data_IF_643011024666
#
_entry.id   IF_643011024666
#
_cell.length_a   1.000
_cell.length_b   1.000
_cell.length_c   1.000
_cell.angle_alpha   90.00
_cell.angle_beta   90.00
_cell.angle_gamma   90.00
#
_symmetry.space_group_name_H-M   'P 1'
#
loop_
_entity.id
_entity.type
_entity.pdbx_description
1 polymer ?
#
# COMPACT_ATOMS: atom_id res chain seq x y z
N UNK A 1 16.31 -62.26 25.94
CA UNK A 1 15.62 -63.79 25.67
C UNK A 1 14.71 -62.72 24.37
N UNK A 2 14.46 -62.29 23.39
CA UNK A 2 13.79 -61.42 22.56
C UNK A 2 12.19 -62.16 22.66
N UNK A 3 11.30 -61.29 22.54
CA UNK A 3 11.45 -60.33 21.02
C UNK A 3 10.60 -59.34 21.70
N UNK A 4 10.95 -58.50 20.89
CA UNK A 4 10.77 -57.75 18.92
C UNK A 4 9.26 -58.19 18.46
N UNK A 5 8.37 -56.86 18.46
CA UNK A 5 7.42 -56.91 17.73
C UNK A 5 7.39 -55.41 17.76
N UNK A 6 7.98 -54.68 16.25
CA UNK A 6 7.72 -53.49 15.64
C UNK A 6 6.78 -53.39 14.92
N UNK A 7 5.88 -52.36 15.70
CA UNK A 7 4.62 -52.25 15.21
C UNK A 7 4.41 -50.96 14.40
N UNK A 8 4.49 -50.37 13.01
CA UNK A 8 4.53 -49.24 12.16
C UNK A 8 3.50 -48.39 13.26
N UNK A 9 3.07 -47.31 12.92
CA UNK A 9 2.79 -45.89 12.70
C UNK A 9 1.42 -46.16 13.48
N UNK A 10 0.96 -44.62 13.86
CA UNK A 10 0.72 -43.74 13.45
C UNK A 10 1.02 -42.56 14.60
N UNK A 11 2.10 -41.54 14.46
CA UNK A 11 1.66 -40.27 14.69
C UNK A 11 0.58 -39.07 13.93
N UNK A 12 -0.68 -39.66 14.91
CA UNK A 12 -1.43 -38.33 14.11
C UNK A 12 -0.58 -36.84 14.36
N UNK A 13 -0.08 -36.51 13.06
CA UNK A 13 0.29 -35.40 11.93
C UNK A 13 -1.40 -34.97 12.26
N UNK A 14 -1.54 -33.83 13.30
CA UNK A 14 -2.47 -32.80 13.53
C UNK A 14 -2.83 -32.51 11.79
N UNK A 15 -4.06 -32.27 11.04
CA UNK A 15 -4.03 -32.11 9.80
C UNK A 15 -3.67 -30.83 9.91
N UNK A 16 -2.38 -30.22 8.59
CA UNK A 16 -2.21 -28.68 8.49
C UNK A 16 -3.84 -28.62 7.25
N UNK A 17 -4.36 -28.26 7.93
CA UNK A 17 -5.13 -27.39 7.56
C UNK A 17 -5.56 -26.10 7.22
N UNK A 18 -3.88 -25.65 6.48
CA UNK A 18 -3.69 -24.30 5.71
C UNK A 18 -4.44 -24.50 4.35
N UNK A 19 -5.45 -24.13 4.79
CA UNK A 19 -6.71 -23.81 3.26
C UNK A 19 -6.98 -22.28 3.68
N UNK A 20 -6.07 -21.18 2.93
CA UNK A 20 -6.37 -19.51 2.91
C UNK A 20 -7.67 -20.17 2.03
N UNK A 21 -8.90 -20.45 2.58
CA UNK A 21 -10.62 -19.80 2.51
C UNK A 21 -10.66 -17.95 1.65
N UNK A 22 -10.03 -17.66 0.92
CA UNK A 22 -9.90 -16.51 0.43
C UNK A 22 -11.43 -16.26 0.73
N UNK A 23 -12.20 -15.01 1.55
CA UNK A 23 -13.61 -15.26 1.59
C UNK A 23 -14.14 -14.13 0.26
N UNK A 24 -15.42 -14.20 -0.14
CA UNK A 24 -16.50 -13.70 -0.85
C UNK A 24 -15.91 -11.93 -1.32
N UNK A 25 -15.50 -11.33 0.29
CA UNK A 25 -15.29 -9.69 0.18
C UNK A 25 -13.82 -9.83 -0.50
N UNK A 26 -13.05 -10.98 0.03
CA UNK A 26 -11.49 -10.46 -0.40
C UNK A 26 -11.91 -10.69 -1.97
N UNK A 27 -12.42 -11.28 -2.62
CA UNK A 27 -12.59 -11.30 -4.21
C UNK A 27 -13.07 -10.07 -4.51
N UNK A 28 -14.10 -9.43 -3.82
CA UNK A 28 -14.14 -8.15 -4.22
C UNK A 28 -13.25 -7.30 -3.81
N UNK A 29 -13.03 -7.12 -2.98
CA UNK A 29 -11.63 -6.13 -2.64
C UNK A 29 -10.83 -6.22 -3.77
N UNK A 30 -10.13 -7.93 -3.90
CA UNK A 30 -9.11 -7.50 -5.12
C UNK A 30 -9.50 -6.70 -6.52
N UNK A 31 -10.71 -7.21 -6.93
CA UNK A 31 -11.12 -6.43 -7.97
C UNK A 31 -11.67 -5.04 -7.93
N UNK A 32 -12.09 -4.52 -6.85
CA UNK A 32 -11.48 -2.70 -6.63
C UNK A 32 -10.48 -2.72 -6.74
N UNK A 33 -9.02 -3.35 -6.64
CA UNK A 33 -7.90 -2.99 -6.71
C UNK A 33 -7.42 -3.38 -8.01
N UNK A 34 -7.78 -3.97 -9.08
CA UNK A 34 -7.10 -4.44 -9.86
C UNK A 34 -6.96 -3.91 -10.70
N UNK A 35 -5.99 -3.27 -11.75
CA UNK A 35 -5.74 -2.21 -12.50
C UNK A 35 -6.46 -2.52 -13.94
N UNK A 36 -7.39 -1.47 -14.17
CA UNK A 36 -8.11 -2.13 -16.00
C UNK A 36 -7.02 -1.62 -16.57
N UNK A 37 -5.97 -2.07 -17.48
CA UNK A 37 -5.13 -1.61 -18.21
C UNK A 37 -5.37 -1.27 -19.97
N UNK A 38 -6.66 -1.44 -20.19
CA UNK A 38 -7.60 -0.65 -21.41
C UNK A 38 -8.10 0.11 -21.05
N UNK A 39 -8.83 0.30 -19.99
CA UNK A 39 -9.37 1.62 -19.27
C UNK A 39 -7.81 2.42 -19.44
N UNK A 40 -6.83 2.26 -18.30
CA UNK A 40 -5.48 2.84 -18.54
C UNK A 40 -5.07 3.40 -19.49
N UNK A 41 -5.07 2.49 -21.00
CA UNK A 41 -4.71 3.19 -21.86
C UNK A 41 -5.35 4.51 -22.23
N UNK A 42 -6.67 3.96 -22.21
CA UNK A 42 -7.83 5.10 -22.62
C UNK A 42 -7.94 6.81 -22.20
N UNK A 43 -7.50 6.19 -20.57
CA UNK A 43 -7.88 7.66 -19.68
C UNK A 43 -6.02 7.86 -19.57
N UNK A 44 -5.27 7.45 -19.64
CA UNK A 44 -4.08 7.62 -18.65
C UNK A 44 -3.96 7.00 -17.26
N UNK A 45 -2.35 6.69 -16.98
CA UNK A 45 -2.01 6.97 -15.47
C UNK A 45 -2.99 7.31 -14.49
N UNK A 46 -2.73 8.95 -14.30
CA UNK A 46 -3.04 9.79 -13.28
C UNK A 46 -4.91 9.52 -13.19
N UNK A 47 -5.27 9.64 -14.19
CA UNK A 47 -7.20 9.64 -14.16
C UNK A 47 -7.31 7.93 -13.55
N UNK A 48 -6.95 6.72 -14.46
CA UNK A 48 -7.07 5.55 -13.76
C UNK A 48 -6.61 5.90 -12.07
N UNK A 49 -5.74 6.25 -12.34
CA UNK A 49 -5.03 5.79 -10.42
C UNK A 49 -6.16 6.66 -9.65
N UNK A 50 -7.09 7.76 -9.98
CA UNK A 50 -7.87 8.73 -9.06
C UNK A 50 -9.18 7.93 -9.09
N UNK A 51 -9.81 7.16 -10.22
CA UNK A 51 -10.63 6.62 -10.21
C UNK A 51 -10.33 5.07 -9.01
N UNK A 52 -9.31 4.48 -8.80
CA UNK A 52 -8.96 3.48 -8.06
C UNK A 52 -8.81 3.95 -6.38
N UNK A 53 -8.43 5.53 -6.42
CA UNK A 53 -8.50 5.71 -4.84
C UNK A 53 -9.87 6.24 -4.36
N UNK A 54 -10.86 6.94 -5.44
CA UNK A 54 -12.26 6.93 -5.53
C UNK A 54 -13.20 5.91 -4.84
N UNK A 55 -12.98 4.98 -6.08
CA UNK A 55 -13.90 3.87 -6.02
C UNK A 55 -13.31 2.91 -4.50
N UNK A 56 -12.50 3.24 -3.82
CA UNK A 56 -11.78 2.38 -2.31
C UNK A 56 -12.48 3.15 -1.54
N UNK A 57 -12.88 4.58 -1.63
CA UNK A 57 -13.57 5.44 -0.74
C UNK A 57 -12.29 6.44 0.14
N UNK A 58 -10.98 6.99 -0.90
CA UNK A 58 -10.28 8.17 -0.87
C UNK A 58 -11.08 9.12 -1.33
N UNK A 59 -9.74 10.02 -1.57
CA UNK A 59 -9.76 11.08 -2.14
C UNK A 59 -8.53 11.57 -2.82
N UNK A 60 -8.45 12.35 -3.36
CA UNK A 60 -7.13 12.83 -4.50
C UNK A 60 -7.02 14.06 -4.98
N UNK A 61 -6.31 15.23 -5.04
CA UNK A 61 -5.88 16.56 -5.12
C UNK A 61 -5.52 16.66 -6.43
N UNK A 62 -5.88 17.41 -7.63
CA UNK A 62 -5.11 18.12 -8.13
C UNK A 62 -5.38 19.67 -8.22
N UNK A 63 -4.58 20.02 -10.20
CA UNK A 63 -4.71 21.72 -9.95
C UNK A 63 -6.14 22.26 -9.70
N UNK A 64 -7.53 21.81 -9.48
CA UNK A 64 -8.52 22.47 -9.55
C UNK A 64 -9.48 21.80 -8.39
N UNK A 65 -8.56 21.63 -6.88
CA UNK A 65 -8.67 21.43 -5.84
C UNK A 65 -8.70 19.83 -5.85
N UNK A 66 -9.28 19.47 -4.61
CA UNK A 66 -9.91 18.05 -3.94
C UNK A 66 -10.97 17.54 -4.24
N UNK A 67 -10.85 16.36 -5.07
CA UNK A 67 -12.22 15.48 -5.36
C UNK A 67 -12.71 14.50 -4.54
N UNK A 68 -13.33 13.99 -3.83
CA UNK A 68 -13.75 13.31 -3.05
C UNK A 68 -15.52 12.07 -3.34
N UNK A 69 -15.77 12.48 -4.71
CA UNK A 69 -16.73 12.02 -5.36
C UNK A 69 -16.56 11.76 -6.64
N UNK A 70 -16.66 10.48 -7.44
CA UNK A 70 -16.18 9.55 -8.45
C UNK A 70 -16.45 10.19 -9.41
N UNK A 71 -17.93 10.79 -9.45
CA UNK A 71 -18.70 11.52 -10.52
C UNK A 71 -18.16 12.55 -10.95
N UNK A 72 -17.13 13.73 -9.91
CA UNK A 72 -17.03 15.02 -10.34
C UNK A 72 -15.44 14.34 -10.56
N UNK A 73 -15.18 13.51 -11.27
CA UNK A 73 -13.86 13.49 -12.02
C UNK A 73 -13.94 14.26 -13.60
N UNK A 74 -13.13 14.61 -13.22
CA UNK A 74 -12.99 15.32 -15.23
C UNK A 74 -13.12 14.64 -16.25
N UNK A 75 -13.93 14.87 -17.23
CA UNK A 75 -14.19 14.02 -19.19
C UNK A 75 -12.93 14.05 -19.65
N UNK A 76 -12.02 14.81 -19.24
CA UNK A 76 -11.05 15.16 -20.24
C UNK A 76 -9.53 15.38 -19.29
N UNK A 77 -8.58 14.78 -19.74
CA UNK A 77 -7.46 14.02 -19.11
C UNK A 77 -6.24 14.54 -19.33
N UNK A 78 -6.20 15.31 -20.80
CA UNK A 78 -4.99 16.37 -21.18
C UNK A 78 -4.20 16.92 -19.95
N UNK A 79 -4.56 17.82 -19.17
CA UNK A 79 -4.10 18.40 -18.01
C UNK A 79 -3.78 17.95 -16.73
N UNK A 80 -4.86 16.36 -16.25
CA UNK A 80 -4.88 15.89 -15.42
C UNK A 80 -3.97 15.27 -14.43
N UNK A 81 -3.15 15.90 -13.76
CA UNK A 81 -2.39 15.67 -13.08
C UNK A 81 -2.45 15.26 -11.35
N UNK A 82 -2.02 14.38 -10.64
CA UNK A 82 -2.50 13.96 -9.43
C UNK A 82 -1.49 14.91 -8.52
N UNK A 83 -1.78 15.20 -7.48
CA UNK A 83 -0.33 15.63 -6.82
C UNK A 83 -0.93 15.53 -5.36
N UNK A 84 -1.87 14.96 -4.79
CA UNK A 84 -2.06 14.44 -3.25
C UNK A 84 -3.06 13.49 -3.25
N UNK A 85 -3.43 12.61 -2.52
CA UNK A 85 -3.81 10.97 -1.93
C UNK A 85 -3.92 11.39 -0.75
N UNK A 86 -5.24 11.21 -0.38
CA UNK A 86 -5.23 11.03 0.92
C UNK A 86 -6.30 9.66 0.55
N UNK A 87 -5.33 8.34 1.38
CA UNK A 87 -6.24 7.33 1.27
C UNK A 87 -6.91 6.62 2.64
N UNK A 88 -7.21 7.49 3.81
CA UNK A 88 -7.76 7.37 4.91
C UNK A 88 -8.89 6.56 4.68
N UNK A 89 -8.71 5.64 5.65
CA UNK A 89 -10.38 4.27 5.65
C UNK A 89 -10.45 3.79 4.39
N UNK A 90 -9.72 3.45 3.83
CA UNK A 90 -9.71 2.57 2.21
C UNK A 90 -9.21 1.65 2.56
N UNK A 91 -10.13 0.73 1.12
CA UNK A 91 -9.76 -0.81 0.93
C UNK A 91 -8.55 -0.89 0.17
N UNK A 92 -7.11 0.00 -0.26
CA UNK A 92 -6.60 -0.54 -1.15
C UNK A 92 -5.31 -1.11 -0.63
N UNK A 93 -4.81 -2.44 -1.62
CA UNK A 93 -4.08 -3.07 -1.30
C UNK A 93 -2.96 -3.07 -2.62
N UNK A 94 -2.15 -4.02 -1.94
CA UNK A 94 -1.04 -4.52 -3.01
C UNK A 94 -1.37 -4.33 -4.14
N UNK A 95 -2.31 -5.23 -4.56
CA UNK A 95 -2.67 -5.27 -6.17
C UNK A 95 -2.88 -4.17 -6.77
N UNK A 96 -3.54 -2.89 -6.28
CA UNK A 96 -3.66 -1.64 -6.81
C UNK A 96 -2.70 -0.50 -7.47
N UNK A 97 -1.47 -0.68 -6.69
CA UNK A 97 -0.23 -0.19 -6.16
C UNK A 97 0.16 -0.04 -8.08
N UNK A 98 0.24 -0.95 -8.86
CA UNK A 98 0.68 -0.72 -10.33
C UNK A 98 -0.26 0.67 -10.85
N UNK A 99 -1.44 0.77 -10.23
CA UNK A 99 -2.36 2.25 -10.82
C UNK A 99 -0.68 3.71 -10.36
N UNK A 100 0.07 3.55 -9.72
CA UNK A 100 0.83 4.76 -9.48
C UNK A 100 1.61 4.69 -10.17
N UNK A 101 1.93 3.51 -11.12
CA UNK A 101 3.06 3.33 -12.10
C UNK A 101 2.63 4.86 -13.17
N UNK A 102 3.74 5.40 -13.55
CA UNK A 102 2.73 6.48 -14.74
C UNK A 102 2.60 8.05 -14.12
N UNK A 103 2.51 7.80 -12.63
CA UNK A 103 1.94 9.07 -12.11
C UNK A 103 3.11 9.65 -11.36
N UNK A 104 3.35 11.03 -12.41
CA UNK A 104 4.75 11.49 -12.63
C UNK A 104 4.68 12.47 -11.13
N UNK A 105 3.62 12.89 -10.71
CA UNK A 105 3.53 13.89 -10.17
C UNK A 105 2.71 14.20 -8.86
N UNK A 106 2.59 12.85 -8.20
CA UNK A 106 1.93 12.39 -6.64
C UNK A 106 3.20 12.58 -6.19
N UNK A 107 2.73 14.12 -5.26
CA UNK A 107 4.47 14.54 -4.19
C UNK A 107 3.75 14.20 -2.53
N UNK A 108 2.59 13.68 -2.47
CA UNK A 108 1.63 13.66 -1.06
C UNK A 108 1.16 12.44 -1.15
N UNK A 109 0.93 11.71 -0.17
CA UNK A 109 0.19 10.13 0.06
C UNK A 109 -0.26 9.58 1.43
N UNK A 110 -1.08 10.02 1.86
CA UNK A 110 -1.23 9.73 2.84
C UNK A 110 -2.21 8.00 3.20
N UNK A 111 -2.31 7.26 4.28
CA UNK A 111 -2.11 5.78 4.48
C UNK A 111 -2.59 6.29 5.71
N UNK A 112 -3.62 6.28 5.97
CA UNK A 112 -4.42 5.61 7.32
C UNK A 112 -5.44 5.08 7.63
N UNK A 113 -5.59 4.42 8.55
CA UNK A 113 -6.54 3.02 9.10
C UNK A 113 -6.93 2.30 7.81
N UNK A 114 -5.84 2.51 6.91
CA UNK A 114 -5.46 1.57 5.62
C UNK A 114 -5.44 -0.29 5.79
N UNK A 115 -6.62 -1.03 6.19
CA UNK A 115 -6.59 -2.57 6.66
C UNK A 115 -5.98 -3.20 5.98
N UNK A 116 -5.66 -3.05 4.63
CA UNK A 116 -4.99 -3.93 4.19
C UNK A 116 -3.24 -3.64 3.63
N UNK A 117 -3.08 -2.24 4.35
CA UNK A 117 -1.62 -2.18 4.16
C UNK A 117 -0.48 -3.12 4.94
N UNK A 118 0.49 -3.51 4.56
CA UNK A 118 1.18 -4.28 4.85
C UNK A 118 2.92 -3.50 4.08
N UNK A 119 3.61 -4.60 4.17
CA UNK A 119 4.93 -4.10 4.21
C UNK A 119 5.38 -4.41 2.24
N UNK A 120 4.51 -5.29 1.56
CA UNK A 120 4.83 -5.56 0.22
C UNK A 120 4.14 -4.09 -0.34
N UNK A 121 2.97 -3.60 0.22
CA UNK A 121 2.33 -2.64 -0.04
C UNK A 121 3.69 -1.29 -0.07
N UNK A 122 4.19 -1.22 0.79
CA UNK A 122 5.46 0.37 1.34
C UNK A 122 6.42 -0.14 0.13
N UNK A 123 6.82 -1.60 0.11
CA UNK A 123 7.76 -2.02 -1.25
C UNK A 123 7.33 -1.63 -2.70
N UNK A 124 5.45 -1.28 -2.65
CA UNK A 124 5.36 -0.71 -3.88
C UNK A 124 5.22 0.42 -4.09
N UNK A 125 5.45 1.23 -3.12
CA UNK A 125 5.52 2.31 -3.25
C UNK A 125 7.30 3.32 -4.14
N UNK A 126 8.07 2.00 -4.60
CA UNK A 126 9.15 2.98 -5.22
C UNK A 126 8.87 3.03 -6.54
N UNK A 127 7.69 3.17 -6.95
CA UNK A 127 7.29 3.56 -8.26
C UNK A 127 7.59 5.08 -8.75
N UNK A 128 6.87 5.72 -7.28
CA UNK A 128 6.51 7.08 -6.87
C UNK A 128 7.91 7.58 -6.52
N UNK A 129 9.53 6.92 -6.53
CA UNK A 129 10.43 7.42 -6.17
C UNK A 129 10.81 8.63 -6.39
N UNK A 130 10.56 8.91 -7.74
CA UNK A 130 11.15 10.71 -8.29
C UNK A 130 9.94 11.20 -8.19
N UNK A 131 9.15 11.54 -7.72
CA UNK A 131 7.87 12.44 -7.18
C UNK A 131 7.27 12.63 -5.85
N UNK A 132 7.54 11.32 -4.96
CA UNK A 132 6.77 11.41 -3.50
C UNK A 132 8.10 12.21 -2.14
N UNK A 133 6.87 13.53 -1.91
CA UNK A 133 7.69 14.20 -0.94
C UNK A 133 7.29 13.94 0.53
N UNK A 134 5.90 13.77 0.32
CA UNK A 134 5.26 13.83 2.11
C UNK A 134 4.56 12.18 2.29
N UNK A 135 4.87 11.74 2.99
CA UNK A 135 4.18 9.94 3.04
C UNK A 135 3.56 10.10 4.74
N UNK A 136 2.36 9.87 4.88
CA UNK A 136 1.83 9.41 6.15
C UNK A 136 1.58 7.55 6.21
N UNK A 137 2.10 7.20 7.25
CA UNK A 137 1.42 5.72 7.33
C UNK A 137 0.80 5.92 8.97
N UNK A 138 -0.31 5.30 9.26
CA UNK A 138 -0.73 5.60 10.20
C UNK A 138 -1.89 4.65 10.52
N UNK A 139 -2.19 3.70 11.60
CA UNK A 139 -2.94 3.22 12.37
C UNK A 139 -3.51 1.74 11.10
N UNK A 140 -2.02 1.70 10.58
CA UNK A 140 -2.05 0.55 9.74
C UNK A 140 -1.42 -0.65 10.08
N UNK A 141 -1.73 -1.71 10.38
CA UNK A 141 -1.39 -2.79 11.64
C UNK A 141 -0.96 -3.85 10.91
N UNK A 142 -0.60 -4.33 9.83
CA UNK A 142 0.02 -4.78 9.13
C UNK A 142 1.36 -4.28 8.53
N UNK A 143 1.90 -3.26 9.17
CA UNK A 143 2.74 -3.01 8.77
C UNK A 143 3.62 -2.79 9.78
N UNK A 144 5.11 -3.80 9.39
CA UNK A 144 6.09 -4.08 10.29
C UNK A 144 7.54 -2.90 9.97
N UNK A 145 8.20 -3.68 11.14
CA UNK A 145 9.97 -2.54 11.34
C UNK A 145 10.24 -2.76 9.50
N UNK A 146 10.26 -4.12 8.83
CA UNK A 146 10.61 -4.49 7.40
C UNK A 146 10.05 -3.43 6.59
N UNK A 147 8.72 -3.48 6.59
CA UNK A 147 7.96 -2.13 5.70
C UNK A 147 8.52 -1.26 5.43
N UNK A 148 8.70 -0.49 6.55
CA UNK A 148 9.04 0.47 6.83
C UNK A 148 10.71 0.86 6.47
N UNK A 149 11.36 -0.03 6.32
CA UNK A 149 13.09 0.07 5.89
C UNK A 149 12.75 0.10 4.11
N UNK A 150 11.58 -0.48 3.99
CA UNK A 150 11.19 -0.47 2.18
C UNK A 150 11.51 0.66 1.41
N UNK A 151 11.12 1.53 2.69
CA UNK A 151 11.17 3.28 2.47
C UNK A 151 12.48 4.31 1.82
N UNK A 152 13.22 3.28 1.99
CA UNK A 152 14.90 3.85 1.66
C UNK A 152 14.98 3.88 0.35
N UNK A 153 13.91 3.36 -0.34
CA UNK A 153 14.30 3.50 -2.31
C UNK A 153 13.76 5.26 -2.68
N UNK A 154 12.77 5.88 -1.56
CA UNK A 154 12.48 6.88 -1.70
C UNK A 154 13.16 8.19 -1.34
N UNK A 155 13.84 8.54 -1.96
CA UNK A 155 15.17 9.29 -1.90
C UNK A 155 14.98 10.92 -2.19
N UNK A 156 13.90 11.04 -2.69
CA UNK A 156 13.10 12.58 -2.46
C UNK A 156 12.17 12.85 -1.27
N UNK A 157 11.87 11.98 -0.21
CA UNK A 157 10.50 11.95 0.92
C UNK A 157 11.46 13.53 1.55
N UNK A 158 10.71 14.50 1.98
CA UNK A 158 11.04 15.64 2.64
C UNK A 158 10.41 15.23 3.76
N UNK A 159 9.45 14.47 4.21
CA UNK A 159 8.59 13.63 5.58
C UNK A 159 8.22 13.25 5.32
N UNK A 160 8.38 12.27 6.61
CA UNK A 160 7.53 10.92 6.68
C UNK A 160 7.02 10.71 8.40
N UNK A 161 5.57 10.36 7.94
CA UNK A 161 5.23 10.54 9.32
C UNK A 161 4.63 8.92 9.97
N UNK A 162 5.06 8.72 10.82
CA UNK A 162 4.78 7.23 11.35
C UNK A 162 3.74 7.51 12.59
N UNK A 163 2.59 6.90 12.61
CA UNK A 163 1.76 7.20 14.02
C UNK A 163 1.01 5.31 14.48
N UNK A 164 0.91 5.53 15.36
CA UNK A 164 -0.11 4.32 15.67
C UNK A 164 0.37 2.40 14.64
N UNK A 165 1.33 2.14 14.90
CA UNK A 165 1.62 1.02 14.12
C UNK A 165 2.27 -0.35 14.49
N UNK A 166 1.17 -0.86 15.04
CA UNK A 166 1.32 -1.68 16.38
C UNK A 166 2.09 -2.70 15.88
N UNK A 167 2.20 -3.33 14.48
CA UNK A 167 3.34 -4.26 13.72
C UNK A 167 4.54 -4.05 13.75
N UNK A 168 5.31 -2.45 13.93
CA UNK A 168 6.19 -2.15 13.89
C UNK A 168 6.78 -2.23 15.89
N UNK A 169 7.55 -2.75 16.10
CA UNK A 169 8.31 -3.21 17.30
C UNK A 169 9.44 -2.68 18.08
N UNK A 170 10.57 -1.94 17.10
CA UNK A 170 11.48 -1.49 17.37
C UNK A 170 12.07 0.14 16.53
N UNK A 171 10.34 0.59 16.77
CA UNK A 171 10.38 1.92 16.13
C UNK A 171 11.36 2.96 15.99
N UNK A 172 12.55 3.28 17.22
CA UNK A 172 13.15 3.83 17.51
C UNK A 172 14.58 3.56 16.62
N UNK A 173 14.99 2.41 16.84
CA UNK A 173 15.64 1.84 15.59
C UNK A 173 15.87 1.66 13.96
N UNK A 174 14.39 1.27 13.81
CA UNK A 174 14.04 1.59 12.49
C UNK A 174 14.33 2.52 11.94
N UNK A 175 13.29 4.14 13.11
CA UNK A 175 13.68 5.15 12.58
C UNK A 175 15.39 5.67 12.09
N UNK A 176 15.83 5.76 13.23
CA UNK A 176 17.27 5.50 13.27
C UNK A 176 18.16 5.13 11.73
N UNK A 177 17.77 3.74 11.90
CA UNK A 177 18.21 3.19 10.21
C UNK A 177 18.04 3.86 8.96
N UNK A 178 16.62 4.26 9.47
CA UNK A 178 15.87 4.83 8.13
C UNK A 178 16.45 6.55 7.35
N UNK A 179 16.73 7.03 8.74
CA UNK A 179 17.47 8.92 8.68
C UNK A 179 18.56 8.12 7.95
N UNK A 180 19.69 7.57 8.12
CA UNK A 180 21.11 7.36 7.73
C UNK A 180 20.79 7.08 5.99
N UNK A 181 19.75 6.88 5.63
CA UNK A 181 19.41 6.22 4.72
C UNK A 181 18.79 7.68 3.45
N UNK A 182 17.91 8.00 4.09
CA UNK A 182 17.14 9.37 3.55
C UNK A 182 17.78 10.69 4.00
N UNK A 183 18.64 10.76 5.05
CA UNK A 183 19.52 12.07 5.18
C UNK A 183 18.50 13.27 5.43
N UNK A 184 18.23 14.55 4.91
CA UNK A 184 17.44 15.18 5.66
C UNK A 184 16.24 15.29 5.77
N UNK A 185 15.00 13.68 5.25
CA UNK A 185 14.06 13.58 5.64
C UNK A 185 13.89 14.05 6.96
N UNK A 186 12.38 14.53 6.68
CA UNK A 186 12.03 14.67 8.80
C UNK A 186 11.11 13.72 9.00
N UNK A 187 11.76 12.45 10.01
CA UNK A 187 11.05 11.71 10.11
C UNK A 187 10.02 11.77 11.66
N UNK A 188 9.01 11.63 11.65
CA UNK A 188 8.37 12.26 12.82
C UNK A 188 7.47 11.15 13.47
#
# INVERSE_FOLDING_TARGET
MYPISYFFKTLKAKPVIEQSKRSLYYWINLQFNVVDRDRRKLIGPDLSCAEWILRNGGSVKWKKGTVTDYNELPQDTKDFHLNEIDASDTNIMKAGFEHFQGCKYIEKLKLHKCIYINDECLQGLHVLKDSLKHLTISSCKEVTDAGILQLIVLKKLQTLVLADLPGVKNMSVTIQDLQKCLGQCKIQ
#
